data_IF_889754941558
#
_entry.id   IF_889754941558
#
_cell.length_a   1.000
_cell.length_b   1.000
_cell.length_c   1.000
_cell.angle_alpha   90.00
_cell.angle_beta   90.00
_cell.angle_gamma   90.00
#
_symmetry.space_group_name_H-M   'P 1'
#
loop_
_entity.id
_entity.type
_entity.pdbx_description
1 polymer ?
#
# COMPACT_ATOMS: atom_id res chain seq x y z
N UNK A 1 3.80 19.34 -19.96
CA UNK A 1 2.43 18.68 -19.45
C UNK A 1 2.44 18.37 -18.21
N UNK A 2 1.43 18.83 -17.19
CA UNK A 2 1.34 18.62 -16.40
C UNK A 2 1.04 17.29 -15.70
N UNK A 3 -0.06 16.51 -16.93
CA UNK A 3 -0.17 15.03 -17.06
C UNK A 3 0.78 14.20 -17.28
N UNK A 4 2.52 14.45 -17.71
CA UNK A 4 3.12 13.42 -17.59
C UNK A 4 4.00 13.21 -16.68
N UNK A 5 3.66 14.26 -15.43
CA UNK A 5 4.69 14.27 -14.32
C UNK A 5 3.88 12.71 -13.05
N UNK A 6 4.87 11.69 -13.04
CA UNK A 6 4.42 10.53 -12.30
C UNK A 6 4.05 11.14 -10.64
N UNK A 7 2.90 10.48 -10.10
CA UNK A 7 2.46 10.67 -8.71
C UNK A 7 3.48 10.61 -7.77
N UNK A 8 4.39 9.46 -7.88
CA UNK A 8 5.53 9.10 -7.00
C UNK A 8 6.48 10.03 -6.79
N UNK A 9 6.65 11.19 -8.27
CA UNK A 9 7.31 12.05 -8.19
C UNK A 9 6.65 13.69 -7.79
N UNK A 10 5.46 13.45 -7.61
CA UNK A 10 4.95 15.07 -6.96
C UNK A 10 5.00 14.62 -5.25
N UNK A 11 4.71 12.82 -4.97
CA UNK A 11 4.76 12.94 -3.44
C UNK A 11 6.32 13.13 -2.51
N UNK A 12 7.13 12.52 -3.46
CA UNK A 12 8.67 12.79 -3.47
C UNK A 12 8.91 14.47 -3.27
N UNK A 13 8.40 15.48 -4.24
CA UNK A 13 8.19 16.95 -3.77
C UNK A 13 7.77 17.07 -2.72
N UNK A 14 6.74 16.34 -2.38
CA UNK A 14 5.37 17.03 -0.99
C UNK A 14 6.38 16.66 0.03
N UNK A 15 7.17 16.00 0.26
CA UNK A 15 8.08 15.61 1.62
C UNK A 15 9.06 17.30 1.74
N UNK A 16 9.09 17.38 0.77
CA UNK A 16 10.24 18.86 1.16
C UNK A 16 9.21 19.78 1.79
N UNK A 17 9.97 20.22 3.26
CA UNK A 17 8.86 21.29 4.13
C UNK A 17 8.88 22.58 3.08
N UNK A 18 8.68 22.69 2.20
CA UNK A 18 8.82 23.92 1.91
C UNK A 18 7.17 24.25 1.32
N UNK A 19 7.19 25.31 2.22
CA UNK A 19 5.21 26.11 2.25
C UNK A 19 5.19 26.37 0.40
N UNK A 20 5.94 27.25 -0.36
CA UNK A 20 5.59 27.59 -1.62
C UNK A 20 5.45 26.69 -2.45
N UNK A 21 6.44 25.64 -2.42
CA UNK A 21 6.53 24.71 -3.28
C UNK A 21 5.10 23.85 -2.58
N UNK A 22 4.88 23.56 -1.83
CA UNK A 22 3.64 22.77 -1.78
C UNK A 22 2.52 23.46 -2.10
N UNK A 23 2.06 24.70 -2.01
CA UNK A 23 1.16 25.80 -2.89
C UNK A 23 0.80 25.57 -4.38
N UNK A 24 2.17 25.44 -4.57
CA UNK A 24 2.27 25.04 -6.42
C UNK A 24 2.06 23.49 -6.93
N UNK A 25 2.85 22.70 -6.06
CA UNK A 25 1.85 21.33 -5.86
C UNK A 25 0.41 21.33 -5.94
N UNK A 26 -0.25 21.87 -4.95
CA UNK A 26 -1.61 21.88 -4.95
C UNK A 26 -2.47 22.51 -6.05
N UNK A 27 -1.61 23.40 -6.43
CA UNK A 27 -2.75 23.96 -7.62
C UNK A 27 -2.76 23.34 -8.81
N UNK A 28 -1.28 22.43 -9.31
CA UNK A 28 -1.25 22.08 -10.38
C UNK A 28 -1.82 20.39 -10.17
N UNK A 29 -1.75 19.82 -9.16
CA UNK A 29 -1.93 18.62 -8.77
C UNK A 29 -3.08 18.67 -7.63
N UNK A 30 -4.24 19.30 -7.42
CA UNK A 30 -4.40 19.18 -6.21
C UNK A 30 -4.68 17.40 -5.67
N UNK A 31 -4.69 17.26 -4.38
CA UNK A 31 -4.72 16.39 -3.67
C UNK A 31 -5.99 15.64 -4.08
N UNK A 32 -6.24 14.75 -4.94
CA UNK A 32 -7.50 13.87 -5.23
C UNK A 32 -7.32 13.22 -4.24
N UNK A 33 -6.57 12.37 -3.43
CA UNK A 33 -6.64 11.00 -2.81
C UNK A 33 -6.49 12.04 -1.37
N UNK A 34 -7.35 12.93 -0.95
CA UNK A 34 -7.17 13.44 0.62
C UNK A 34 -7.28 12.09 1.51
N UNK A 35 -6.56 11.92 2.56
CA UNK A 35 -7.01 10.87 3.80
C UNK A 35 -8.75 11.01 4.22
N UNK A 36 -9.22 10.65 4.45
CA UNK A 36 -10.53 10.94 5.11
C UNK A 36 -10.71 10.84 6.28
N UNK A 37 -11.39 11.70 6.92
CA UNK A 37 -11.50 12.66 8.06
C UNK A 37 -11.11 11.40 9.02
N UNK A 38 -11.58 9.85 8.50
CA UNK A 38 -11.46 9.10 9.77
C UNK A 38 -9.97 8.13 9.69
N UNK A 39 -9.67 8.10 8.34
CA UNK A 39 -8.09 7.83 7.78
C UNK A 39 -7.46 8.50 8.81
N UNK A 40 -6.99 9.51 8.50
CA UNK A 40 -6.48 10.45 10.07
C UNK A 40 -6.80 10.64 11.59
N UNK A 41 -7.79 10.25 11.52
CA UNK A 41 -8.70 10.03 13.20
C UNK A 41 -8.05 8.59 13.63
N UNK A 42 -8.12 7.55 12.41
CA UNK A 42 -7.09 6.54 12.82
C UNK A 42 -5.95 6.08 12.95
N UNK A 43 -5.35 7.29 12.28
CA UNK A 43 -3.57 7.30 12.22
C UNK A 43 -3.49 8.00 13.68
N UNK A 44 -3.94 9.47 13.88
CA UNK A 44 -4.30 9.44 15.75
C UNK A 44 -4.35 8.88 16.74
N UNK A 45 -5.25 8.33 16.29
CA UNK A 45 -5.65 6.79 17.53
C UNK A 45 -4.22 6.51 17.96
N UNK A 46 -3.83 5.50 16.72
CA UNK A 46 -2.25 4.56 16.77
C UNK A 46 -1.50 5.15 17.06
N UNK A 47 -1.07 6.65 16.49
CA UNK A 47 0.10 7.35 17.45
C UNK A 47 -0.11 7.09 18.81
N UNK A 48 -1.29 7.67 19.35
CA UNK A 48 -1.64 7.84 20.81
C UNK A 48 -1.48 6.60 21.58
N UNK A 49 -1.56 5.54 21.41
CA UNK A 49 -1.57 4.03 21.72
C UNK A 49 -0.08 3.50 21.55
N UNK A 50 0.70 3.86 20.58
CA UNK A 50 1.94 3.53 20.28
C UNK A 50 3.12 4.49 21.32
N UNK A 51 2.46 6.03 21.61
CA UNK A 51 3.57 7.19 22.39
C UNK A 51 3.59 6.65 23.98
N UNK A 52 2.57 5.26 23.90
CA UNK A 52 2.50 4.96 25.73
C UNK A 52 3.55 4.23 25.91
N UNK A 53 5.02 4.37 26.46
CA UNK A 53 5.90 4.02 27.33
C UNK A 53 6.29 2.37 27.89
N UNK A 54 4.79 2.26 28.11
CA UNK A 54 4.60 1.16 29.49
C UNK A 54 4.25 -0.11 28.41
N UNK A 55 3.62 -0.19 27.46
CA UNK A 55 2.94 -0.88 27.04
C UNK A 55 3.93 -1.97 26.08
N UNK A 56 4.54 -3.27 26.92
CA UNK A 56 5.55 -3.94 25.93
C UNK A 56 4.58 -5.15 24.48
N UNK A 57 4.48 -4.72 23.84
CA UNK A 57 3.33 -5.84 23.15
C UNK A 57 4.27 -7.49 22.75
N UNK A 58 3.21 -7.99 22.75
CA UNK A 58 3.41 -9.57 22.40
C UNK A 58 3.65 -10.08 20.63
N UNK A 59 5.38 -9.97 20.55
CA UNK A 59 5.12 -10.18 18.96
C UNK A 59 4.50 -11.47 18.68
N UNK A 60 3.86 -12.68 19.17
CA UNK A 60 3.23 -13.98 18.92
C UNK A 60 1.84 -13.27 18.56
N UNK A 61 1.12 -12.50 19.53
CA UNK A 61 -0.04 -12.12 19.54
C UNK A 61 -0.41 -11.59 18.23
N UNK A 62 0.69 -10.04 17.90
CA UNK A 62 0.90 -9.87 16.95
C UNK A 62 1.16 -10.24 15.22
N UNK A 63 2.16 -11.20 15.33
CA UNK A 63 2.10 -12.33 14.26
C UNK A 63 0.96 -12.74 13.91
N UNK A 64 0.06 -13.55 14.82
CA UNK A 64 -1.19 -14.15 14.66
C UNK A 64 -2.26 -12.91 13.57
N UNK A 65 -2.29 -11.72 14.36
CA UNK A 65 -3.42 -10.59 13.55
C UNK A 65 -2.54 -9.95 12.38
N UNK A 66 -1.09 -9.95 11.36
CA UNK A 66 -0.37 -9.91 10.55
C UNK A 66 -0.74 -11.05 9.70
N UNK A 67 -1.26 -12.01 10.54
CA UNK A 67 -1.12 -13.52 9.45
C UNK A 67 -2.94 -13.08 9.11
N UNK A 68 -3.63 -12.50 9.95
CA UNK A 68 -5.02 -12.87 9.76
C UNK A 68 -5.37 -11.66 8.76
N UNK A 69 -4.77 -10.15 8.89
CA UNK A 69 -5.24 -9.12 7.98
C UNK A 69 -4.20 -8.90 6.75
N UNK A 70 -3.29 -9.09 6.89
CA UNK A 70 -1.30 -8.56 5.84
C UNK A 70 -1.19 -9.81 5.20
N UNK A 71 -0.89 -11.02 5.48
CA UNK A 71 -0.14 -12.23 5.34
C UNK A 71 -0.93 -12.55 4.14
N UNK A 72 -2.23 -12.73 3.51
CA UNK A 72 -2.92 -13.05 2.28
C UNK A 72 -2.38 -12.09 0.78
N UNK A 73 -1.38 -10.91 1.28
CA UNK A 73 -1.21 -10.49 0.06
C UNK A 73 0.58 -9.77 0.49
N UNK A 74 0.95 -10.00 1.77
CA UNK A 74 2.23 -9.52 2.17
C UNK A 74 2.83 -10.45 2.47
N UNK A 75 4.28 -10.34 2.14
CA UNK A 75 5.06 -11.05 2.77
C UNK A 75 6.08 -10.53 3.63
N UNK A 76 6.30 -11.10 4.92
CA UNK A 76 7.35 -10.79 6.01
C UNK A 76 8.08 -11.70 6.29
N UNK A 77 9.21 -12.01 6.65
CA UNK A 77 10.07 -12.49 7.07
C UNK A 77 9.56 -14.09 6.60
N UNK A 78 9.52 -14.25 5.15
CA UNK A 78 8.84 -15.67 4.51
C UNK A 78 7.87 -16.27 4.84
N UNK A 79 7.00 -15.46 5.47
CA UNK A 79 5.36 -15.57 6.10
C UNK A 79 4.91 -14.93 5.15
N UNK A 80 3.37 -15.14 4.21
CA UNK A 80 2.82 -14.72 3.60
C UNK A 80 2.60 -14.48 2.06
N UNK A 81 2.04 -13.78 1.34
CA UNK A 81 1.52 -14.13 -0.20
C UNK A 81 2.77 -13.03 -0.81
N UNK A 82 2.21 -12.69 -2.32
CA UNK A 82 3.70 -12.03 -3.18
C UNK A 82 2.95 -11.44 -3.92
N UNK A 83 1.24 -10.35 -3.19
CA UNK A 83 0.48 -9.87 -4.13
C UNK A 83 0.82 -8.23 -4.08
N UNK A 84 1.32 -8.11 -2.32
CA UNK A 84 2.08 -7.00 -2.16
C UNK A 84 3.06 -6.67 -2.29
N UNK A 85 3.41 -5.25 -2.07
CA UNK A 85 5.16 -5.59 -1.50
C UNK A 85 5.69 -6.29 -0.67
N UNK A 86 6.88 -6.92 -0.42
CA UNK A 86 7.51 -7.53 0.56
C UNK A 86 7.80 -6.94 1.80
N UNK A 87 7.70 -6.63 2.90
CA UNK A 87 7.69 -6.14 4.01
C UNK A 87 8.99 -6.27 5.10
N UNK A 88 9.82 -7.31 4.95
CA UNK A 88 11.15 -7.77 5.52
C UNK A 88 12.49 -5.99 5.61
N UNK A 89 12.43 -6.27 3.95
CA UNK A 89 13.00 -5.20 3.71
C UNK A 89 12.20 -3.70 3.53
N UNK A 90 10.97 -3.18 3.80
CA UNK A 90 10.82 -1.95 4.15
C UNK A 90 10.85 -0.99 5.11
N UNK A 91 10.94 0.25 5.38
CA UNK A 91 11.48 0.92 7.06
C UNK A 91 10.17 0.61 7.66
N UNK A 92 9.90 -0.12 8.25
CA UNK A 92 9.08 -0.53 8.97
C UNK A 92 9.35 0.24 10.63
N UNK A 93 10.72 0.97 10.20
CA UNK A 93 10.98 1.50 11.81
C UNK A 93 10.36 3.26 12.02
N UNK A 94 9.63 3.41 10.59
CA UNK A 94 9.41 5.05 10.34
C UNK A 94 8.00 4.62 10.58
N UNK A 95 7.66 4.96 11.80
CA UNK A 95 6.02 5.02 12.13
C UNK A 95 5.15 5.65 11.46
N UNK A 96 4.94 6.87 11.17
CA UNK A 96 4.18 8.07 10.28
C UNK A 96 3.96 7.50 8.90
N UNK A 97 5.63 7.10 8.34
CA UNK A 97 5.40 6.53 7.02
C UNK A 97 4.76 5.17 6.99
N UNK A 98 4.86 4.26 7.89
CA UNK A 98 4.12 2.82 7.89
C UNK A 98 2.35 3.24 8.20
N UNK A 99 2.51 3.89 9.60
CA UNK A 99 0.94 4.42 9.65
C UNK A 99 0.08 4.85 8.13
N UNK A 100 0.29 5.94 7.80
CA UNK A 100 -0.06 5.88 6.19
C UNK A 100 -0.07 5.16 5.33
N UNK A 101 0.48 4.73 5.00
CA UNK A 101 0.88 3.77 3.99
C UNK A 101 -0.36 2.13 4.50
N UNK A 102 -0.41 1.87 5.35
CA UNK A 102 -1.82 1.23 5.65
C UNK A 102 -2.85 1.94 6.55
N UNK A 103 -3.31 2.50 6.93
CA UNK A 103 -4.41 3.61 7.49
C UNK A 103 -4.47 4.24 5.85
N UNK A 104 -3.80 4.92 4.94
CA UNK A 104 -4.35 5.56 4.12
C UNK A 104 -4.05 5.14 2.68
N UNK A 105 -3.77 3.86 2.29
CA UNK A 105 -3.07 2.91 0.72
C UNK A 105 -3.16 3.61 -0.66
N UNK A 106 -4.71 4.65 -0.12
CA UNK A 106 -4.93 5.33 -1.29
C UNK A 106 -3.88 6.46 -1.70
N UNK A 107 -3.43 7.13 -0.54
CA UNK A 107 -2.97 8.72 -0.61
C UNK A 107 -1.39 8.33 -1.56
N UNK A 108 -0.55 6.93 -1.16
CA UNK A 108 0.94 6.35 -2.12
C UNK A 108 0.39 5.05 -2.35
N UNK A 109 0.04 5.05 -3.83
CA UNK A 109 0.36 4.09 -4.70
C UNK A 109 1.82 4.07 -5.13
N UNK A 110 2.08 2.75 -4.48
CA UNK A 110 3.97 2.29 -5.09
C UNK A 110 4.62 2.03 -6.26
N UNK A 111 5.29 1.95 -7.27
CA UNK A 111 5.63 2.27 -8.55
C UNK A 111 4.99 0.23 -8.95
N UNK A 112 4.75 0.03 -9.59
CA UNK A 112 4.62 -1.63 -9.72
C UNK A 112 3.29 -2.28 -8.90
N UNK A 113 2.62 -1.14 -7.85
CA UNK A 113 1.62 -1.86 -7.92
C UNK A 113 0.51 -1.07 -8.04
N UNK A 114 0.27 -0.12 -8.56
CA UNK A 114 -0.84 0.19 -9.51
C UNK A 114 -1.58 -0.28 -10.69
N UNK A 115 -2.99 -0.73 -9.61
CA UNK A 115 -4.04 -1.65 -10.29
C UNK A 115 -4.12 -0.48 -11.89
N UNK A 116 -4.28 -1.69 -12.83
CA UNK A 116 -5.32 -1.43 -14.19
C UNK A 116 -6.11 -2.36 -14.67
N UNK A 117 -7.09 -1.67 -15.04
CA UNK A 117 -8.05 -2.62 -15.72
C UNK A 117 -7.80 -2.85 -17.38
N UNK A 118 -7.81 -4.17 -17.99
CA UNK A 118 -7.66 -3.79 -19.23
C UNK A 118 -9.00 -4.40 -19.78
N UNK A 119 -8.98 -3.71 -20.86
CA UNK A 119 -10.67 -4.54 -21.97
C UNK A 119 -9.79 -4.98 -23.27
N UNK A 120 -9.89 -6.34 -23.56
CA UNK A 120 -9.76 -7.33 -24.48
C UNK A 120 -10.82 -6.98 -25.27
N UNK A 121 -10.21 -7.27 -27.12
CA UNK A 121 -11.49 -7.12 -28.27
C UNK A 121 -12.08 -8.35 -28.32
N UNK A 122 -11.91 -9.56 -27.26
CA UNK A 122 -12.89 -10.83 -26.77
C UNK A 122 -14.00 -10.49 -26.03
N UNK A 123 -13.78 -8.86 -25.76
CA UNK A 123 -14.97 -8.80 -24.39
C UNK A 123 -14.57 -9.18 -22.88
N UNK A 124 -13.06 -9.75 -22.88
CA UNK A 124 -12.45 -10.02 -21.70
C UNK A 124 -12.37 -8.32 -20.82
N UNK A 125 -12.52 -8.47 -19.10
CA UNK A 125 -11.97 -7.28 -18.23
C UNK A 125 -10.78 -8.09 -17.49
N UNK A 126 -9.82 -7.54 -17.46
CA UNK A 126 -8.76 -7.89 -16.51
C UNK A 126 -8.30 -6.99 -15.82
N UNK A 127 -8.50 -7.15 -14.42
CA UNK A 127 -7.87 -6.44 -13.63
C UNK A 127 -6.56 -7.13 -13.36
N UNK A 128 -5.51 -5.99 -12.65
CA UNK A 128 -4.09 -6.71 -12.13
C UNK A 128 -3.25 -5.34 -12.12
N UNK A 129 -2.65 -5.73 -11.18
CA UNK A 129 -1.12 -4.86 -11.40
C UNK A 129 -0.12 -4.90 -12.65
N UNK A 130 -0.09 -4.17 -13.13
CA UNK A 130 0.75 -3.52 -14.17
C UNK A 130 2.43 -4.08 -14.25
N UNK A 131 2.76 -5.21 -14.17
CA UNK A 131 4.13 -6.10 -13.95
C UNK A 131 5.50 -5.46 -14.53
N UNK A 132 4.48 -5.31 -16.36
CA UNK A 132 5.66 -5.43 -17.28
C UNK A 132 4.94 -4.93 -18.07
N UNK A 133 5.79 -4.07 -19.37
CA UNK A 133 5.00 -3.55 -20.16
C UNK A 133 6.34 -2.91 -21.26
N UNK A 134 5.89 -3.13 -22.97
CA UNK A 134 6.64 -3.06 -24.02
C UNK A 134 6.25 -2.68 -25.01
N UNK A 135 6.18 -2.40 -26.02
CA UNK A 135 5.49 -1.90 -27.23
C UNK A 135 4.58 -2.89 -28.01
N UNK A 136 4.87 -4.15 -27.52
CA UNK A 136 3.86 -5.04 -28.09
C UNK A 136 2.76 -6.10 -27.19
N UNK A 137 3.79 -5.89 -25.89
CA UNK A 137 2.92 -6.72 -24.97
C UNK A 137 2.83 -5.93 -23.46
N UNK A 138 1.68 -6.46 -23.08
CA UNK A 138 1.47 -5.70 -21.32
C UNK A 138 1.31 -6.96 -20.31
N UNK A 139 1.91 -7.20 -19.60
CA UNK A 139 2.22 -8.45 -18.34
C UNK A 139 1.34 -7.72 -17.06
N UNK A 140 0.26 -8.79 -16.97
CA UNK A 140 -0.82 -8.44 -15.39
C UNK A 140 -0.82 -9.07 -15.03
N UNK A 141 -0.53 -8.75 -13.51
CA UNK A 141 -0.61 -10.12 -12.35
C UNK A 141 -2.17 -9.86 -11.35
N UNK A 142 -3.17 -10.08 -11.85
CA UNK A 142 -4.42 -10.05 -10.87
C UNK A 142 -3.96 -10.91 -9.30
N UNK A 143 -4.63 -10.52 -8.59
CA UNK A 143 -5.06 -10.79 -7.26
C UNK A 143 -4.78 -12.39 -7.41
N UNK A 144 -3.65 -13.02 -6.61
CA UNK A 144 -3.98 -14.72 -6.14
C UNK A 144 -3.89 -15.17 -7.88
N UNK A 145 -3.45 -14.68 -8.67
CA UNK A 145 -2.81 -14.92 -9.78
C UNK A 145 -1.82 -15.15 -10.74
N UNK A 146 -1.40 -16.55 -12.00
CA UNK A 146 -0.35 -16.64 -12.60
C UNK A 146 -0.41 -14.85 -13.17
N UNK A 147 0.93 -15.02 -13.35
CA UNK A 147 1.04 -13.62 -14.67
C UNK A 147 0.38 -13.60 -16.30
N UNK A 148 -0.37 -12.88 -16.51
CA UNK A 148 -1.05 -12.70 -18.15
C UNK A 148 -0.36 -11.76 -18.59
N UNK A 149 0.17 -12.50 -19.91
CA UNK A 149 0.57 -11.27 -21.02
C UNK A 149 -0.17 -11.48 -22.19
N UNK A 150 -0.63 -9.71 -21.95
CA UNK A 150 -1.68 -9.46 -23.48
C UNK A 150 -0.73 -9.19 -24.36
N UNK A 151 -0.78 -9.72 -25.64
CA UNK A 151 -1.02 -8.50 -26.76
C UNK A 151 -1.46 -7.26 -26.97
N UNK A 152 -0.73 -6.38 -26.94
CA UNK A 152 -1.24 -4.51 -27.04
C UNK A 152 -2.41 -4.78 -28.50
N UNK A 153 -1.69 -5.33 -29.55
CA UNK A 153 -2.77 -5.60 -30.63
C UNK A 153 -4.05 -6.28 -29.97
N UNK A 154 -4.38 -6.65 -29.27
CA UNK A 154 -6.01 -7.47 -28.75
C UNK A 154 -6.21 -6.28 -27.59
N UNK A 155 -5.41 -5.35 -27.19
CA UNK A 155 -6.16 -4.24 -26.06
C UNK A 155 -6.91 -3.69 -27.15
N UNK A 156 -8.45 -3.01 -26.22
CA UNK A 156 -9.56 -2.33 -26.70
C UNK A 156 -9.30 -1.12 -25.62
N UNK A 157 -8.69 -1.28 -24.47
CA UNK A 157 -8.55 -0.24 -23.77
C UNK A 157 -7.81 -0.55 -22.14
N UNK A 158 -7.14 0.33 -21.75
CA UNK A 158 -6.08 0.43 -20.39
C UNK A 158 -6.61 1.33 -19.54
N UNK A 159 -6.87 1.35 -18.43
CA UNK A 159 -7.00 2.15 -17.33
C UNK A 159 -6.27 2.04 -16.26
N UNK A 160 -5.80 3.06 -15.24
CA UNK A 160 -5.35 3.04 -14.28
C UNK A 160 -6.78 2.83 -13.26
N UNK A 161 -6.70 1.86 -12.56
CA UNK A 161 -8.16 1.65 -11.52
C UNK A 161 -7.38 2.94 -10.62
N UNK A 162 -8.26 3.65 -10.06
CA UNK A 162 -7.70 5.01 -9.06
C UNK A 162 -7.31 4.27 -7.85
N UNK A 163 -8.16 3.02 -7.11
CA UNK A 163 -7.62 2.42 -5.72
C UNK A 163 -6.80 1.83 -5.81
N UNK A 164 -5.87 1.69 -4.36
CA UNK A 164 -5.42 0.68 -4.10
C UNK A 164 -6.04 -0.70 -3.97
N UNK A 165 -5.08 -1.77 -4.28
CA UNK A 165 -6.01 -2.94 -3.91
C UNK A 165 -5.52 -3.19 -2.22
N UNK A 166 -4.67 -2.69 -1.26
CA UNK A 166 -4.97 -2.57 -0.38
C UNK A 166 -6.55 -1.99 0.53
N UNK A 167 -7.51 -2.50 1.16
CA UNK A 167 -8.42 -1.58 1.98
C UNK A 167 -7.81 -1.06 2.74
N UNK A 168 -8.84 0.02 2.90
CA UNK A 168 -8.48 0.85 4.21
C UNK A 168 -8.98 0.24 5.64
N UNK A 169 -8.76 1.16 6.56
CA UNK A 169 -9.56 0.45 7.54
C UNK A 169 -9.43 -1.06 8.62
N UNK A 170 -7.89 -1.51 7.93
CA UNK A 170 -7.61 -2.66 8.14
C UNK A 170 -7.14 -3.23 9.60
N UNK A 171 -6.77 -1.56 10.54
CA UNK A 171 -6.68 -1.62 12.11
C UNK A 171 -8.08 -1.50 12.59
N UNK A 172 -8.93 -0.63 11.93
CA UNK A 172 -10.23 -0.41 12.77
C UNK A 172 -10.88 -0.52 14.03
N UNK A 173 -11.04 -1.95 13.86
CA UNK A 173 -11.22 -3.20 14.65
C UNK A 173 -10.64 -3.87 15.77
N UNK A 174 -8.98 -3.71 15.82
CA UNK A 174 -8.16 -3.75 16.74
C UNK A 174 -8.60 -2.81 18.01
N UNK A 175 -8.24 -3.41 19.51
CA UNK A 175 -8.41 -2.62 20.45
C UNK A 175 -7.07 -1.96 20.73
N UNK A 176 -6.66 -1.30 21.89
CA UNK A 176 -5.49 -1.02 22.33
C UNK A 176 -4.36 -1.77 22.41
N UNK A 177 -4.54 -3.02 23.35
CA UNK A 177 -3.64 -4.07 23.31
C UNK A 177 -3.62 -4.58 21.75
N UNK A 178 -4.50 -5.06 20.80
CA UNK A 178 -4.08 -5.60 19.35
C UNK A 178 -3.31 -4.79 18.72
N UNK A 179 -3.24 -3.32 18.77
CA UNK A 179 -2.66 -2.46 18.09
C UNK A 179 -0.85 -2.48 18.63
N UNK A 180 -0.56 -2.80 19.89
CA UNK A 180 0.74 -2.53 20.72
C UNK A 180 1.03 -3.90 19.93
N UNK A 181 0.56 -4.70 20.13
CA UNK A 181 1.20 -6.26 19.31
C UNK A 181 1.42 -6.40 18.60
N UNK A 182 0.33 -5.95 17.46
CA UNK A 182 0.27 -5.91 15.89
C UNK A 182 1.62 -5.19 15.71
N UNK A 183 2.16 -3.86 15.73
CA UNK A 183 3.03 -2.98 15.55
C UNK A 183 4.53 -3.84 16.56
N UNK A 184 4.38 -4.37 17.68
CA UNK A 184 5.62 -5.07 17.65
C UNK A 184 6.18 -6.24 17.25
N UNK A 185 5.22 -6.86 16.52
CA UNK A 185 5.30 -8.09 15.60
C UNK A 185 5.95 -7.15 14.37
N UNK A 186 4.84 -6.34 13.59
CA UNK A 186 4.92 -5.76 12.31
C UNK A 186 7.01 -4.68 11.90
N UNK A 187 7.11 -4.56 13.41
CA UNK A 187 8.15 -3.54 13.42
C UNK A 187 9.28 -4.46 13.99
N UNK A 188 8.90 -5.81 14.35
CA UNK A 188 10.81 -6.29 14.35
C UNK A 188 11.50 -6.62 13.13
N UNK A 189 12.72 -6.86 13.87
CA UNK A 189 13.95 -7.24 12.68
C UNK A 189 14.18 -8.42 12.29
N UNK A 190 13.58 -9.42 13.18
CA UNK A 190 13.76 -10.31 12.85
C UNK A 190 12.90 -11.43 13.31
N UNK A 191 12.67 -13.02 12.31
CA UNK A 191 11.78 -13.49 12.51
C UNK A 191 11.60 -14.67 13.78
N UNK A 192 10.66 -14.27 14.19
CA UNK A 192 9.77 -15.26 15.90
C UNK A 192 10.29 -16.47 15.15
N UNK A 193 11.18 -17.35 16.40
CA UNK A 193 11.22 -18.86 16.56
C UNK A 193 9.75 -19.14 16.99
N UNK A 194 9.19 -19.93 15.87
CA UNK A 194 7.98 -20.94 16.40
C UNK A 194 8.60 -21.95 16.20
N UNK A 195 8.14 -22.40 17.08
CA UNK A 195 8.20 -23.86 17.52
C UNK A 195 7.11 -25.14 16.62
#
# INVERSE_FOLDING_TARGET
>A
DAAAVPEYAIAGLRRHDDSDLNKKLNRLWPKTNQSSGAEESEIRRIQSILSQDEVEGDRYAGRDLYLGLCAACHNLHSEGGEIGPELTGYQRQDLDSLLLAISSPNAEVREGFENYTVQTKDGQTITGFLADQDDNVIVLRPIGGQKIVLDRERIVKIERAGDSLMPSGLLADLDDKGIVDFFAYLRSTQPLNVK
#
